data_IF_065704234743
#
_entry.id   IF_065704234743
#
_cell.length_a   1.000
_cell.length_b   1.000
_cell.length_c   1.000
_cell.angle_alpha   90.00
_cell.angle_beta   90.00
_cell.angle_gamma   90.00
#
_symmetry.space_group_name_H-M   'P 1'
#
loop_
_entity.id
_entity.type
_entity.pdbx_description
1 polymer ?
#
# COMPACT_ATOMS: atom_id res chain seq x y z
N UNK A 1 -1.35 -10.42 -10.84
CA UNK A 1 -0.49 -11.18 -11.64
C UNK A 1 0.65 -11.11 -11.36
N UNK A 2 2.16 -10.47 -11.89
CA UNK A 2 3.50 -10.54 -11.50
C UNK A 2 3.82 -9.04 -11.72
N UNK A 3 4.59 -8.79 -10.68
CA UNK A 3 4.88 -7.21 -11.14
C UNK A 3 5.75 -6.95 -12.03
N UNK A 4 5.54 -6.29 -13.37
CA UNK A 4 6.32 -6.14 -14.20
C UNK A 4 7.91 -5.94 -13.81
N UNK A 5 9.09 -6.25 -14.64
CA UNK A 5 10.35 -6.12 -14.34
C UNK A 5 10.61 -4.73 -14.35
N UNK A 6 9.91 -4.22 -14.83
CA UNK A 6 10.56 -2.70 -15.40
C UNK A 6 10.41 -1.79 -13.66
N UNK A 7 9.23 -2.34 -13.04
CA UNK A 7 8.40 -1.56 -11.97
C UNK A 7 9.46 -2.32 -10.95
N UNK A 8 9.91 -3.74 -11.05
CA UNK A 8 10.86 -4.45 -10.21
C UNK A 8 12.37 -3.66 -10.19
N UNK A 9 12.53 -3.19 -10.95
CA UNK A 9 13.68 -2.53 -11.13
C UNK A 9 13.92 -1.14 -10.77
N UNK A 10 12.68 -0.75 -10.57
CA UNK A 10 12.34 0.95 -10.12
C UNK A 10 12.38 0.46 -8.44
N UNK A 11 11.49 -0.82 -7.82
CA UNK A 11 11.48 -0.84 -6.41
C UNK A 11 12.25 -1.03 -5.75
N UNK A 12 13.49 -1.92 -6.57
CA UNK A 12 14.92 -2.18 -6.15
C UNK A 12 15.60 -1.23 -5.92
N UNK A 13 15.53 0.50 -6.07
CA UNK A 13 15.38 1.31 -5.71
C UNK A 13 15.51 1.79 -4.47
N UNK A 14 14.53 1.18 -3.56
CA UNK A 14 13.97 1.68 -2.39
C UNK A 14 14.75 0.86 -1.29
N UNK A 15 15.10 1.64 -0.51
CA UNK A 15 16.03 1.00 0.74
C UNK A 15 15.25 0.41 2.04
N UNK A 16 15.43 -0.49 1.97
CA UNK A 16 14.70 -0.83 3.12
C UNK A 16 15.27 -1.23 4.57
N UNK A 17 15.30 -0.59 5.59
CA UNK A 17 15.56 -0.44 6.74
C UNK A 17 14.93 -0.93 8.03
N UNK A 18 15.29 -1.93 8.99
CA UNK A 18 15.30 -2.51 9.65
C UNK A 18 15.94 -2.05 10.97
N UNK A 19 14.44 -1.56 12.07
CA UNK A 19 14.72 -0.47 13.36
C UNK A 19 14.14 -1.41 14.19
N UNK A 20 14.53 -1.21 15.66
CA UNK A 20 14.01 -1.75 16.77
C UNK A 20 12.68 -0.24 16.99
N UNK A 21 11.65 -1.08 17.85
CA UNK A 21 9.96 -0.44 18.12
C UNK A 21 10.97 1.12 18.87
N UNK A 22 9.89 1.43 18.55
CA UNK A 22 10.14 3.13 19.07
C UNK A 22 9.12 2.70 20.43
N UNK A 23 9.41 3.63 21.52
CA UNK A 23 8.89 3.77 22.58
C UNK A 23 7.22 5.09 22.25
N UNK A 24 6.29 3.56 22.85
CA UNK A 24 5.02 4.51 22.72
C UNK A 24 4.76 4.48 21.19
N UNK A 25 4.94 3.68 19.89
CA UNK A 25 5.06 3.48 19.08
C UNK A 25 4.68 1.65 18.78
N UNK A 26 3.58 1.46 18.09
CA UNK A 26 3.20 0.16 17.70
C UNK A 26 3.86 -0.46 16.77
N UNK A 27 4.59 -1.00 16.47
CA UNK A 27 5.35 -1.97 15.59
C UNK A 27 4.87 -2.01 14.41
N UNK A 28 5.53 -1.35 12.66
CA UNK A 28 5.14 -1.66 11.77
C UNK A 28 5.43 -1.21 10.51
N UNK A 29 5.54 -1.69 9.44
CA UNK A 29 6.31 -1.24 8.31
C UNK A 29 5.41 0.42 7.97
N UNK A 30 6.48 1.01 7.56
CA UNK A 30 5.88 2.29 6.77
C UNK A 30 6.75 2.86 5.86
N UNK A 31 6.20 3.64 4.69
CA UNK A 31 7.00 3.99 3.77
C UNK A 31 7.34 6.01 4.52
N UNK A 32 8.77 6.50 4.26
CA UNK A 32 8.87 7.61 4.24
C UNK A 32 8.78 8.57 3.56
N UNK A 33 7.66 9.48 3.04
CA UNK A 33 8.15 10.43 2.01
C UNK A 33 8.93 11.18 1.77
N UNK A 34 9.58 11.75 3.21
CA UNK A 34 10.34 13.13 3.82
C UNK A 34 11.32 13.03 5.17
N UNK A 35 12.27 13.54 5.09
CA UNK A 35 13.18 14.07 6.40
C UNK A 35 12.07 14.62 7.12
N UNK A 36 11.12 15.28 7.58
CA UNK A 36 10.79 16.45 7.95
C UNK A 36 10.05 15.88 9.03
N UNK A 37 9.25 15.18 9.21
CA UNK A 37 8.45 14.25 10.14
C UNK A 37 9.43 12.86 10.82
N UNK A 38 10.32 12.51 10.23
CA UNK A 38 11.13 11.87 10.75
C UNK A 38 12.21 12.59 11.78
N UNK A 39 12.63 13.86 11.19
CA UNK A 39 13.11 14.73 12.75
C UNK A 39 12.18 15.12 14.10
N UNK A 40 11.24 15.45 13.67
CA UNK A 40 10.13 15.72 14.26
C UNK A 40 9.75 14.73 15.41
N UNK A 41 9.67 13.33 14.83
CA UNK A 41 10.03 12.56 15.66
C UNK A 41 11.21 11.66 15.87
N UNK A 42 12.23 12.24 16.45
CA UNK A 42 13.43 11.72 16.71
C UNK A 42 13.88 10.55 15.87
N UNK A 43 13.63 10.17 14.79
CA UNK A 43 13.72 9.35 13.79
C UNK A 43 15.12 9.69 12.85
N UNK A 44 15.70 8.60 12.59
CA UNK A 44 16.99 8.51 11.34
C UNK A 44 16.61 9.70 10.06
N UNK A 45 16.60 10.65 9.72
CA UNK A 45 16.26 11.78 8.30
C UNK A 45 16.85 10.65 7.35
N UNK A 46 18.03 9.94 7.36
CA UNK A 46 18.34 9.19 6.03
C UNK A 46 17.91 8.12 5.58
N UNK A 47 16.35 7.97 6.37
CA UNK A 47 15.10 7.08 5.63
C UNK A 47 14.13 7.49 5.05
N UNK A 48 14.52 8.87 4.90
CA UNK A 48 13.92 9.71 3.52
C UNK A 48 13.64 8.78 2.35
N UNK A 49 12.52 8.40 1.72
CA UNK A 49 12.00 7.51 0.64
C UNK A 49 13.10 6.61 0.94
N UNK A 50 12.35 5.95 1.83
CA UNK A 50 12.52 4.55 1.93
C UNK A 50 11.75 3.79 2.78
N UNK A 51 11.22 2.40 3.15
CA UNK A 51 10.56 2.13 3.91
C UNK A 51 11.62 1.49 5.44
N UNK A 52 10.60 1.32 6.43
CA UNK A 52 11.58 0.90 7.60
C UNK A 52 10.24 -0.03 8.41
N UNK A 53 10.97 -0.85 8.72
CA UNK A 53 10.16 -2.21 9.65
C UNK A 53 10.66 -2.64 10.66
N UNK A 54 9.84 -1.62 11.57
CA UNK A 54 9.67 -2.07 12.89
C UNK A 54 9.07 -3.31 13.62
N UNK A 55 8.24 -3.58 12.79
CA UNK A 55 7.15 -5.25 12.93
C UNK A 55 8.33 -6.49 12.63
N UNK A 56 9.51 -6.54 13.08
CA UNK A 56 10.53 -7.61 12.72
C UNK A 56 9.99 -8.95 13.82
N UNK A 57 9.59 -8.37 15.11
CA UNK A 57 9.31 -8.94 15.85
C UNK A 57 8.25 -10.09 16.03
N UNK A 58 7.26 -9.47 14.93
CA UNK A 58 5.72 -9.79 14.88
C UNK A 58 5.33 -10.30 13.35
N UNK A 59 6.71 -10.25 12.68
CA UNK A 59 6.27 -10.40 11.36
C UNK A 59 5.58 -11.30 10.53
N UNK A 60 5.88 -12.44 11.19
CA UNK A 60 4.67 -13.62 10.53
C UNK A 60 3.35 -13.42 11.19
N UNK A 61 2.89 -12.87 12.53
CA UNK A 61 1.93 -12.83 12.44
C UNK A 61 0.92 -11.07 11.25
N UNK A 62 1.95 -10.49 11.33
CA UNK A 62 1.62 -9.26 10.23
C UNK A 62 1.55 -9.77 9.03
N UNK A 63 2.41 -10.69 8.64
CA UNK A 63 1.88 -11.22 7.09
C UNK A 63 0.91 -12.07 7.17
N UNK A 64 0.11 -12.83 8.41
CA UNK A 64 -1.05 -13.43 8.14
C UNK A 64 -1.95 -12.31 8.04
N UNK A 65 -2.19 -11.15 8.75
CA UNK A 65 -3.29 -10.22 9.06
C UNK A 65 -2.65 -9.39 7.19
N UNK A 66 -2.14 -9.05 7.05
CA UNK A 66 -1.76 -8.50 5.88
C UNK A 66 -0.85 -9.14 4.68
N UNK A 67 -1.05 -9.77 3.89
CA UNK A 67 -0.25 -11.10 3.37
C UNK A 67 0.94 -10.44 2.76
N UNK A 68 0.38 -9.08 1.85
CA UNK A 68 1.64 -8.46 1.40
C UNK A 68 1.94 -6.73 1.73
N UNK A 69 1.71 -6.72 3.12
CA UNK A 69 2.24 -5.34 3.75
C UNK A 69 3.53 -4.29 3.04
N UNK A 70 4.60 -5.14 2.89
CA UNK A 70 5.73 -5.11 2.00
C UNK A 70 5.91 -4.57 0.98
N UNK A 71 4.84 -5.16 -0.07
CA UNK A 71 4.51 -4.63 -1.92
C UNK A 71 3.55 -3.40 -1.39
N UNK A 72 2.81 -3.36 -0.58
CA UNK A 72 1.90 -1.72 0.36
C UNK A 72 2.46 -0.80 0.20
N UNK A 73 3.80 -1.33 0.96
CA UNK A 73 5.25 -0.04 1.69
C UNK A 73 5.41 0.15 0.10
N UNK A 74 5.72 -0.44 -0.93
CA UNK A 74 6.65 -0.65 -2.20
C UNK A 74 5.82 0.11 -2.94
N UNK A 75 4.32 0.21 -2.52
CA UNK A 75 3.60 0.89 -3.25
C UNK A 75 3.44 2.61 -3.66
N UNK A 76 3.06 2.34 -2.02
CA UNK A 76 3.86 4.07 -1.66
C UNK A 76 4.70 4.82 -2.22
N UNK A 77 6.23 3.81 -2.37
CA UNK A 77 7.45 4.23 -2.89
C UNK A 77 7.63 4.60 -4.13
N UNK A 78 6.82 3.73 -5.09
CA UNK A 78 6.46 3.68 -6.38
C UNK A 78 5.47 4.66 -6.85
N UNK A 79 4.55 5.41 -6.01
CA UNK A 79 3.56 6.52 -6.21
C UNK A 79 4.37 7.43 -5.99
N UNK A 80 4.84 7.62 -5.18
CA UNK A 80 5.45 8.74 -4.58
C UNK A 80 7.14 9.19 -5.74
N UNK A 81 7.69 7.83 -6.07
CA UNK A 81 9.17 8.19 -6.36
C UNK A 81 9.02 8.11 -8.39
N UNK A 82 8.04 7.39 -8.73
CA UNK A 82 8.16 7.10 -9.98
C UNK A 82 6.90 7.31 -11.23
N UNK A 83 5.73 7.70 -10.26
CA UNK A 83 4.14 8.05 -11.25
C UNK A 83 4.67 8.86 -11.37
N UNK A 84 4.21 9.81 -12.60
CA UNK A 84 3.77 11.23 -12.75
C UNK A 84 3.59 11.96 -11.66
N UNK A 85 3.81 13.36 -11.30
CA UNK A 85 3.73 13.88 -10.09
C UNK A 85 3.11 13.56 -9.13
N UNK A 86 3.86 12.19 -8.75
CA UNK A 86 4.05 11.53 -7.22
C UNK A 86 2.86 11.23 -6.43
N UNK A 87 2.88 11.86 -5.13
CA UNK A 87 1.64 11.47 -4.30
C UNK A 87 0.38 12.29 -4.84
N UNK A 88 0.43 13.63 -6.10
CA UNK A 88 -0.34 14.49 -6.66
C UNK A 88 -0.77 13.72 -7.96
N UNK A 89 -0.83 12.38 -8.37
CA UNK A 89 -1.06 12.05 -9.43
C UNK A 89 -2.70 12.01 -9.40
N UNK A 90 -2.69 12.78 -11.06
CA UNK A 90 -4.28 13.00 -10.72
C UNK A 90 -5.25 11.65 -11.22
N UNK A 91 -4.75 10.93 -11.73
CA UNK A 91 -5.16 9.50 -12.60
C UNK A 91 -5.74 8.66 -11.10
N UNK A 92 -4.88 8.26 -10.20
CA UNK A 92 -4.94 7.90 -9.00
C UNK A 92 -6.51 8.22 -7.84
N UNK A 93 -5.64 10.00 -7.96
CA UNK A 93 -6.52 10.85 -7.07
C UNK A 93 -8.18 10.74 -7.75
N UNK A 94 -8.45 10.47 -9.26
CA UNK A 94 -9.70 10.64 -9.75
C UNK A 94 -10.24 8.94 -9.16
N UNK A 95 -9.62 8.29 -9.42
CA UNK A 95 -9.82 6.97 -8.97
C UNK A 95 -10.29 6.55 -7.59
N UNK A 96 -9.63 7.05 -6.92
CA UNK A 96 -9.58 7.18 -5.14
C UNK A 96 -11.30 8.19 -5.35
N UNK A 97 -11.74 8.93 -5.70
CA UNK A 97 -12.72 10.01 -5.59
C UNK A 97 -13.98 9.53 -6.08
N UNK A 98 -13.94 8.42 -7.32
CA UNK A 98 -14.89 7.41 -7.52
C UNK A 98 -14.98 6.56 -6.83
N UNK A 99 -14.44 5.61 -6.29
CA UNK A 99 -13.95 4.51 -5.23
C UNK A 99 -15.12 5.17 -4.04
N UNK A 100 -14.78 5.96 -3.39
CA UNK A 100 -15.23 6.97 -2.66
C UNK A 100 -16.77 7.24 -2.95
N UNK A 101 -16.93 8.06 -3.40
CA UNK A 101 -18.73 8.53 -4.20
C UNK A 101 -19.39 7.26 -4.69
N UNK A 102 -18.60 6.11 -5.35
CA UNK A 102 -19.34 5.09 -5.34
C UNK A 102 -19.85 3.87 -4.44
N UNK A 103 -19.41 4.32 -3.18
CA UNK A 103 -19.79 3.69 -1.53
C UNK A 103 -19.78 2.06 -1.72
N UNK A 104 -19.02 1.58 -2.67
CA UNK A 104 -18.67 0.04 -3.07
C UNK A 104 -17.47 -0.27 -1.96
N UNK A 105 -16.92 0.40 -1.34
CA UNK A 105 -15.76 0.25 -0.47
C UNK A 105 -15.73 0.60 0.76
N UNK A 106 -17.40 0.98 0.86
CA UNK A 106 -17.76 1.62 2.25
C UNK A 106 -17.83 0.50 3.38
N UNK A 107 -18.27 -1.16 3.07
CA UNK A 107 -18.28 -1.74 3.95
C UNK A 107 -18.45 -3.24 3.44
N UNK A 108 -16.70 -3.54 3.34
CA UNK A 108 -16.53 -4.44 2.62
C UNK A 108 -16.11 -5.29 3.79
N UNK A 109 -16.01 -6.53 3.41
CA UNK A 109 -14.99 -8.01 4.43
C UNK A 109 -13.62 -7.58 4.07
N UNK A 110 -13.30 -7.68 5.99
CA UNK A 110 -11.65 -7.69 6.18
C UNK A 110 -11.82 -8.80 6.87
N UNK A 111 -10.40 -9.21 6.60
CA UNK A 111 -9.85 -10.79 7.26
C UNK A 111 -8.47 -10.33 8.15
N UNK A 112 -9.08 -10.84 9.58
CA UNK A 112 -7.28 -11.08 10.51
C UNK A 112 -6.75 -12.02 10.38
N UNK A 113 -6.01 -11.69 11.33
CA UNK A 113 -4.24 -12.90 11.19
C UNK A 113 -5.10 -14.07 11.82
N UNK A 114 -6.43 -14.59 12.25
CA UNK A 114 -6.50 -15.81 12.61
C UNK A 114 -7.94 -16.44 11.34
N UNK A 115 -7.93 -15.54 10.47
CA UNK A 115 -8.75 -15.49 8.89
C UNK A 115 -10.19 -15.14 9.25
N UNK A 116 -10.41 -14.63 10.50
CA UNK A 116 -11.72 -14.08 11.07
C UNK A 116 -12.22 -13.16 9.59
N UNK A 117 -13.24 -13.72 9.35
CA UNK A 117 -14.21 -12.22 8.50
C UNK A 117 -14.92 -11.18 9.47
N UNK A 118 -14.43 -10.04 9.10
CA UNK A 118 -15.60 -8.56 9.67
C UNK A 118 -15.90 -7.83 8.45
N UNK A 119 -17.01 -7.20 8.68
CA UNK A 119 -17.35 -5.90 7.89
C UNK A 119 -16.62 -4.76 8.48
N UNK A 120 -16.21 -4.00 7.40
CA UNK A 120 -15.44 -2.37 8.07
C UNK A 120 -15.36 -1.91 6.92
N UNK A 121 -14.88 -0.06 6.82
CA UNK A 121 -15.04 0.63 5.95
C UNK A 121 -13.43 -0.13 5.05
N UNK A 122 -13.30 -0.33 3.92
CA UNK A 122 -12.10 -0.26 3.35
C UNK A 122 -10.92 0.89 3.89
N UNK A 123 -9.85 0.20 4.14
CA UNK A 123 -9.04 0.75 4.44
C UNK A 123 -8.25 1.94 3.10
N UNK A 124 -8.33 0.97 1.81
CA UNK A 124 -8.13 2.36 0.84
C UNK A 124 -9.09 3.48 0.23
N UNK A 125 -10.01 3.65 1.57
CA UNK A 125 -10.64 5.06 1.70
C UNK A 125 -9.95 6.10 2.39
N UNK A 126 -8.84 5.43 3.23
CA UNK A 126 -8.45 7.13 3.91
C UNK A 126 -7.78 7.72 3.17
N UNK A 127 -7.44 7.68 1.94
CA UNK A 127 -6.56 8.72 1.57
C UNK A 127 -6.68 7.94 -0.29
N UNK A 128 -5.53 8.57 -1.13
CA UNK A 128 -5.43 8.12 -2.55
C UNK A 128 -3.83 7.52 -2.57
N UNK A 129 -3.42 7.18 -1.74
CA UNK A 129 -1.64 6.63 -1.29
C UNK A 129 -2.41 4.97 -0.65
N UNK A 130 -3.19 5.22 0.12
CA UNK A 130 -3.75 4.36 0.52
C UNK A 130 -4.54 3.21 -0.48
N UNK A 131 -5.58 3.87 -1.33
CA UNK A 131 -5.89 3.41 -2.44
C UNK A 131 -5.39 2.47 -3.15
N UNK A 132 -4.22 3.36 -3.77
CA UNK A 132 -3.53 2.97 -4.66
C UNK A 132 -2.21 1.54 -3.83
N UNK A 133 -2.14 1.33 -3.07
CA UNK A 133 -1.46 0.64 -2.12
C UNK A 133 -2.49 -0.53 -1.75
N UNK A 134 -3.71 -0.79 -1.34
CA UNK A 134 -4.50 -1.57 -1.49
C UNK A 134 -4.72 -2.29 -2.60
N UNK A 135 -4.83 -1.81 -3.23
CA UNK A 135 -5.57 -1.76 -4.79
C UNK A 135 -4.33 -2.66 -5.36
N UNK A 136 -3.45 -2.39 -5.14
CA UNK A 136 -2.12 -2.30 -5.65
C UNK A 136 -1.96 -4.35 -5.12
N UNK A 137 -2.20 -4.72 -4.05
CA UNK A 137 -2.19 -5.64 -3.24
C UNK A 137 -3.37 -6.41 -3.81
N UNK A 138 -4.36 -6.38 -4.21
CA UNK A 138 -5.57 -7.30 -4.44
C UNK A 138 -5.15 -7.38 -5.85
N UNK A 139 -4.58 -6.60 -6.65
CA UNK A 139 -4.37 -6.76 -8.36
C UNK A 139 -2.64 -7.90 -8.58
N UNK A 140 -1.26 -7.95 -7.70
CA UNK A 140 -0.47 -8.40 -7.82
C UNK A 140 -0.41 -9.72 -7.02
N UNK A 141 -1.44 -9.89 -5.41
CA UNK A 141 -1.43 -10.91 -4.56
C UNK A 141 -2.94 -10.63 -3.70
N UNK A 142 -2.48 -10.55 -2.80
CA UNK A 142 -3.84 -10.50 -1.44
C UNK A 142 -3.73 -9.58 -0.64
N UNK A 143 -5.20 -8.58 -0.56
CA UNK A 143 -5.15 -7.81 0.32
C UNK A 143 -5.75 -8.74 1.36
N UNK A 144 -5.96 -8.07 2.66
CA UNK A 144 -6.64 -7.86 3.80
C UNK A 144 -8.14 -7.68 3.87
N UNK A 145 -8.17 -6.51 3.40
CA UNK A 145 -9.37 -5.51 2.60
C UNK A 145 -10.46 -6.21 1.52
N UNK A 146 -11.49 -6.83 1.43
CA UNK A 146 -12.16 -7.00 -0.10
C UNK A 146 -11.76 -5.55 -1.29
N UNK A 147 -11.75 -6.27 -2.16
CA UNK A 147 -11.51 -6.41 -3.38
C UNK A 147 -10.26 -7.52 -2.38
N UNK A 148 -9.87 -8.94 -2.46
CA UNK A 148 -9.11 -9.66 -1.82
C UNK A 148 -7.87 -9.94 -2.90
N UNK A 149 -8.37 -10.24 -4.11
CA UNK A 149 -7.85 -10.70 -5.09
C UNK A 149 -7.97 -9.69 -6.78
N UNK A 150 -7.38 -9.82 -7.49
CA UNK A 150 -7.16 -9.39 -8.88
C UNK A 150 -8.69 -10.11 -9.36
N UNK A 151 -9.38 -11.24 -9.25
CA UNK A 151 -10.60 -11.42 -10.29
C UNK A 151 -11.50 -10.88 -9.07
N UNK A 152 -11.43 -10.35 -7.92
CA UNK A 152 -12.26 -9.27 -6.97
C UNK A 152 -12.37 -7.97 -7.71
N UNK A 153 -11.00 -7.61 -7.85
CA UNK A 153 -11.14 -6.35 -8.08
C UNK A 153 -11.56 -6.39 -9.76
N UNK A 154 -11.05 -6.40 -10.86
CA UNK A 154 -11.27 -6.86 -11.88
C UNK A 154 -13.15 -7.11 -11.64
N UNK A 155 -13.68 -7.29 -10.97
CA UNK A 155 -15.18 -7.60 -10.60
C UNK A 155 -15.63 -6.20 -10.49
N UNK A 156 -15.10 -5.86 -8.90
CA UNK A 156 -16.12 -5.01 -8.37
C UNK A 156 -14.91 -3.36 -8.52
N UNK A 157 -14.12 -3.14 -9.47
CA UNK A 157 -13.66 -2.32 -9.70
C UNK A 157 -12.87 -2.55 -11.09
N UNK A 158 -13.68 -2.68 -12.32
CA UNK A 158 -12.72 -2.79 -13.31
C UNK A 158 -12.10 -1.43 -14.18
N UNK A 159 -12.49 -0.40 -13.99
CA UNK A 159 -11.68 0.89 -13.95
C UNK A 159 -10.23 0.95 -13.49
N UNK A 160 -10.20 0.62 -12.01
CA UNK A 160 -9.02 0.86 -11.01
C UNK A 160 -8.49 -0.43 -11.44
N UNK A 161 -8.77 -1.35 -12.08
CA UNK A 161 -8.01 -2.64 -12.12
C UNK A 161 -7.54 -2.11 -13.91
N UNK A 162 -7.93 -1.45 -14.76
CA UNK A 162 -7.10 -1.27 -15.78
C UNK A 162 -5.83 0.08 -15.80
N UNK A 163 -6.63 0.71 -14.67
CA UNK A 163 -5.50 1.93 -14.37
C UNK A 163 -4.14 1.28 -14.21
N UNK A 164 -4.39 0.50 -12.88
CA UNK A 164 -2.99 -0.37 -12.42
C UNK A 164 -2.43 -1.05 -13.48
N UNK A 165 -3.01 -1.89 -14.21
CA UNK A 165 -2.24 -2.22 -15.23
C UNK A 165 -1.67 -1.38 -16.27
N UNK A 166 -2.05 -0.01 -16.31
CA UNK A 166 -1.07 0.96 -17.16
C UNK A 166 -0.46 1.89 -16.19
N UNK A 167 0.09 2.24 -14.51
CA UNK A 167 0.27 2.73 -13.71
C UNK A 167 1.68 1.86 -13.43
N UNK A 168 1.37 0.94 -13.75
CA UNK A 168 2.63 -0.40 -13.20
C UNK A 168 3.45 -0.89 -14.39
N UNK A 169 2.97 -0.29 -15.47
CA UNK A 169 3.75 -0.66 -17.02
C UNK A 169 4.50 0.85 -17.11
N UNK A 170 4.33 2.22 -16.37
CA UNK A 170 4.47 3.08 -17.31
C UNK A 170 6.13 2.67 -17.33
N UNK A 171 6.32 3.18 -18.69
CA UNK A 171 7.90 2.95 -19.27
C UNK A 171 8.76 4.54 -18.48
#
# INVERSE_FOLDING_TARGET
AKVPGEAVAKLRQVALWFSPEYPGTGPKAEYHPGAGWLRDNGRNPAMAKAIEFTNIRIFEAETRRMPNFALHELAHAYHDRFLPDGFQNAEIRAAYERAKAGGGYDKVERQDAEGRKTLDKAYALVNPMEFFAETTEAYFSRNDFFPFDSVELRAHDPETFALLGRLWVVK
#
